data_IF_676748417620
#
_entry.id   IF_676748417620
#
_cell.length_a   1.000
_cell.length_b   1.000
_cell.length_c   1.000
_cell.angle_alpha   90.00
_cell.angle_beta   90.00
_cell.angle_gamma   90.00
#
_symmetry.space_group_name_H-M   'P 1'
#
loop_
_entity.id
_entity.type
_entity.pdbx_description
1 polymer ?
#
# COMPACT_ATOMS: atom_id res chain seq x y z
N UNK A 1 -9.52 -13.34 20.70
CA UNK A 1 -9.77 -12.28 19.80
C UNK A 1 -10.87 -12.35 18.91
N UNK A 2 -12.01 -11.39 19.00
CA UNK A 2 -13.55 -11.54 18.35
C UNK A 2 -13.03 -11.14 17.26
N UNK A 3 -13.52 -11.88 16.21
CA UNK A 3 -13.69 -11.55 14.64
C UNK A 3 -15.21 -10.93 14.23
N UNK A 4 -15.23 -9.52 14.27
CA UNK A 4 -15.79 -8.23 14.12
C UNK A 4 -17.08 -8.49 12.94
N UNK A 5 -16.20 -8.75 12.11
CA UNK A 5 -16.73 -8.69 10.31
C UNK A 5 -17.95 -10.11 10.16
N UNK A 6 -18.58 -10.56 10.84
CA UNK A 6 -19.61 -11.39 11.02
C UNK A 6 -20.98 -11.01 11.42
N UNK A 7 -21.98 -11.16 10.31
CA UNK A 7 -23.34 -10.97 10.94
C UNK A 7 -23.98 -11.94 11.95
N UNK A 8 -24.85 -11.48 12.71
CA UNK A 8 -25.81 -12.94 13.59
C UNK A 8 -26.11 -14.28 12.31
N UNK A 9 -26.08 -13.54 11.09
CA UNK A 9 -26.30 -15.05 10.54
C UNK A 9 -24.63 -15.84 9.68
N UNK A 10 -23.84 -15.06 10.54
CA UNK A 10 -22.30 -15.50 9.63
C UNK A 10 -21.79 -15.34 8.44
N UNK A 11 -22.26 -14.31 8.41
CA UNK A 11 -21.82 -13.57 6.67
C UNK A 11 -21.38 -12.32 6.80
N UNK A 12 -19.51 -12.19 5.92
CA UNK A 12 -19.38 -11.02 6.16
C UNK A 12 -19.92 -9.44 6.35
N UNK A 13 -19.68 -8.37 6.69
CA UNK A 13 -20.25 -6.99 6.84
C UNK A 13 -19.43 -6.20 7.05
N UNK A 14 -19.41 -5.39 6.75
CA UNK A 14 -18.46 -3.75 7.10
C UNK A 14 -19.14 -3.65 8.78
N UNK A 15 -18.22 -3.75 9.87
CA UNK A 15 -18.29 -3.06 10.73
C UNK A 15 -18.86 -1.90 10.96
N UNK A 16 -19.95 -1.31 12.27
CA UNK A 16 -20.32 -0.33 12.20
C UNK A 16 -19.52 0.54 13.31
N UNK A 17 -19.07 1.47 12.60
CA UNK A 17 -17.79 2.39 13.72
C UNK A 17 -18.73 4.06 13.81
N UNK A 18 -19.95 4.06 13.68
CA UNK A 18 -20.71 4.96 14.12
C UNK A 18 -20.26 5.58 15.57
N UNK A 19 -20.26 4.88 16.38
CA UNK A 19 -20.08 5.43 18.26
C UNK A 19 -18.60 5.34 18.17
N UNK A 20 -17.99 5.32 17.22
CA UNK A 20 -16.02 5.14 17.28
C UNK A 20 -15.82 6.93 17.18
N UNK A 21 -15.32 7.54 18.05
CA UNK A 21 -14.26 8.90 17.86
C UNK A 21 -13.54 8.65 17.01
N UNK A 22 -13.22 10.32 16.16
CA UNK A 22 -12.45 10.00 15.23
C UNK A 22 -10.80 10.36 16.03
N UNK A 23 -9.98 9.55 15.64
CA UNK A 23 -8.64 9.89 15.41
C UNK A 23 -7.68 9.98 14.99
N UNK A 24 -6.71 10.74 15.13
CA UNK A 24 -5.52 10.52 14.03
C UNK A 24 -4.76 9.07 14.00
N UNK A 25 -4.72 9.09 12.84
CA UNK A 25 -3.84 7.14 12.61
C UNK A 25 -2.94 7.62 11.29
N UNK A 26 -1.95 6.75 11.38
CA UNK A 26 -0.92 6.71 10.57
C UNK A 26 -0.33 5.23 10.53
N UNK A 27 -0.08 5.05 9.14
CA UNK A 27 -0.05 3.67 8.71
C UNK A 27 1.35 3.63 7.90
N UNK A 28 2.20 3.13 7.91
CA UNK A 28 3.01 2.48 6.97
C UNK A 28 3.12 1.43 6.31
N UNK A 29 3.15 1.13 4.89
CA UNK A 29 3.60 -0.35 4.61
C UNK A 29 4.92 -0.59 3.34
N UNK A 30 5.51 -1.71 3.54
CA UNK A 30 6.51 -1.72 2.28
C UNK A 30 6.19 -2.83 1.26
N UNK A 31 6.80 -3.08 0.05
CA UNK A 31 6.57 -4.09 -0.87
C UNK A 31 7.85 -3.74 -1.58
N UNK A 32 8.41 -4.60 -1.83
CA UNK A 32 9.87 -4.97 -3.07
C UNK A 32 9.38 -5.42 -4.19
N UNK A 33 9.73 -5.79 -5.33
CA UNK A 33 10.04 -5.71 -6.64
C UNK A 33 11.14 -6.07 -7.09
N UNK A 34 11.41 -7.51 -6.84
CA UNK A 34 12.65 -8.02 -7.60
C UNK A 34 13.24 -8.41 -9.16
N UNK A 35 14.17 -8.19 -9.22
CA UNK A 35 14.52 -7.87 -11.02
C UNK A 35 15.53 -8.03 -11.26
N UNK A 36 16.36 -8.59 -12.78
CA UNK A 36 17.28 -8.69 -12.98
C UNK A 36 18.56 -6.93 -12.61
N UNK A 37 19.37 -6.84 -12.20
CA UNK A 37 19.85 -6.12 -12.90
C UNK A 37 20.35 -5.05 -13.54
N UNK A 38 20.09 -5.73 -15.39
CA UNK A 38 19.58 -5.12 -16.06
C UNK A 38 18.41 -4.03 -16.53
N UNK A 39 17.20 -4.47 -15.75
CA UNK A 39 15.97 -4.00 -15.51
C UNK A 39 16.11 -2.39 -14.48
N UNK A 40 16.61 -2.52 -13.24
CA UNK A 40 16.97 -1.68 -12.62
C UNK A 40 17.89 -0.32 -12.96
N UNK A 41 18.83 -0.84 -14.04
CA UNK A 41 19.73 -0.09 -14.56
C UNK A 41 19.40 0.74 -15.85
N UNK A 42 17.81 0.15 -16.29
CA UNK A 42 17.10 1.06 -17.08
C UNK A 42 16.10 1.62 -16.41
N UNK A 43 15.38 1.84 -15.39
CA UNK A 43 14.76 2.23 -14.53
C UNK A 43 15.71 3.63 -14.02
N UNK A 44 16.87 3.32 -13.63
CA UNK A 44 17.57 4.74 -13.14
C UNK A 44 17.98 5.41 -14.07
N UNK A 45 18.39 4.85 -15.46
CA UNK A 45 18.49 5.50 -16.85
C UNK A 45 17.30 6.63 -17.48
N UNK A 46 16.10 6.32 -16.92
CA UNK A 46 14.98 6.80 -17.78
C UNK A 46 14.61 6.09 -19.19
N UNK A 47 15.02 4.85 -19.50
CA UNK A 47 15.14 4.06 -20.83
C UNK A 47 14.09 3.03 -21.15
N UNK A 48 13.26 2.79 -19.78
CA UNK A 48 11.71 2.39 -20.10
C UNK A 48 10.65 2.82 -21.40
N UNK A 49 10.51 2.41 -22.23
CA UNK A 49 9.45 2.63 -23.01
C UNK A 49 8.31 3.44 -22.97
N UNK A 50 7.71 3.34 -21.99
CA UNK A 50 6.63 3.76 -21.22
C UNK A 50 6.43 5.24 -20.74
N UNK A 51 8.01 5.43 -20.38
CA UNK A 51 8.11 6.64 -19.36
C UNK A 51 9.03 6.01 -18.01
N UNK A 52 8.55 7.65 -17.35
CA UNK A 52 9.41 7.66 -16.07
C UNK A 52 8.08 6.71 -14.83
N UNK A 53 9.37 5.34 -14.69
CA UNK A 53 8.61 3.95 -13.62
C UNK A 53 7.92 4.41 -12.54
N UNK A 54 9.06 4.94 -11.73
CA UNK A 54 9.05 5.92 -10.10
C UNK A 54 7.68 6.47 -10.19
N UNK A 55 7.90 7.72 -11.22
CA UNK A 55 7.06 8.69 -11.21
C UNK A 55 5.28 8.21 -11.13
N UNK A 56 4.95 7.69 -12.28
CA UNK A 56 4.24 6.82 -12.46
C UNK A 56 3.31 5.93 -11.24
N UNK A 57 4.19 4.98 -11.31
CA UNK A 57 3.75 4.23 -9.96
C UNK A 57 3.59 4.91 -8.59
N UNK A 58 4.34 5.71 -7.90
CA UNK A 58 4.19 6.93 -7.27
C UNK A 58 2.23 7.53 -7.28
N UNK A 59 2.09 8.10 -8.09
CA UNK A 59 0.48 8.35 -8.56
C UNK A 59 -0.33 7.06 -8.80
N UNK A 60 0.44 6.07 -9.39
CA UNK A 60 -0.74 4.70 -9.28
C UNK A 60 -1.10 4.41 -7.70
N UNK A 61 0.06 4.38 -6.66
CA UNK A 61 -0.01 4.06 -5.56
C UNK A 61 -1.08 4.88 -4.36
N UNK A 62 -0.79 6.21 -4.83
CA UNK A 62 -1.66 7.41 -4.38
C UNK A 62 -3.06 7.25 -4.30
N UNK A 63 -3.20 6.96 -5.82
CA UNK A 63 -4.63 6.91 -6.21
C UNK A 63 -5.53 5.32 -5.81
N UNK A 64 -4.74 4.67 -5.79
CA UNK A 64 -4.90 2.81 -4.83
C UNK A 64 -5.13 3.41 -3.96
N UNK A 65 -4.64 4.04 -2.71
CA UNK A 65 -4.64 3.86 -1.21
C UNK A 65 -5.92 4.87 -1.51
N UNK A 66 -6.29 6.30 -2.28
CA UNK A 66 -7.88 6.93 -2.62
C UNK A 66 -8.92 5.93 -2.65
N UNK A 67 -8.59 5.07 -3.44
CA UNK A 67 -9.48 4.01 -3.65
C UNK A 67 -10.14 2.60 -3.03
N UNK A 68 -9.27 2.60 -1.83
CA UNK A 68 -9.10 1.26 -1.44
C UNK A 68 -10.32 0.54 -0.84
N UNK A 69 -11.38 1.70 -0.15
CA UNK A 69 -13.32 1.07 -0.06
C UNK A 69 -14.06 0.58 -1.40
N UNK A 70 -13.48 0.70 -2.44
CA UNK A 70 -13.47 0.33 -3.77
C UNK A 70 -13.09 -0.97 -4.02
N UNK A 71 -11.61 -1.17 -3.63
CA UNK A 71 -11.45 -2.55 -3.87
C UNK A 71 -11.68 -3.62 -2.56
N UNK A 72 -11.37 -3.24 -1.57
CA UNK A 72 -11.51 -4.01 -0.22
C UNK A 72 -12.76 -4.05 0.19
N UNK A 73 -13.44 -4.67 0.03
CA UNK A 73 -15.23 -4.98 0.27
C UNK A 73 -15.36 -4.36 1.68
N UNK A 74 -14.71 -4.78 2.82
CA UNK A 74 -15.17 -4.33 4.04
C UNK A 74 -14.20 -3.09 4.59
N UNK A 75 -13.86 -2.71 3.93
CA UNK A 75 -13.29 -1.11 4.13
C UNK A 75 -14.21 -0.13 3.77
N UNK A 76 -14.30 0.79 5.26
CA UNK A 76 -14.89 2.28 5.09
C UNK A 76 -14.03 3.08 4.25
N UNK A 77 -14.84 3.85 3.45
CA UNK A 77 -14.54 4.89 2.81
C UNK A 77 -13.67 5.97 3.94
N UNK A 78 -12.38 6.84 3.68
CA UNK A 78 -11.79 7.44 4.55
C UNK A 78 -11.17 8.82 3.75
N UNK A 79 -11.38 9.71 4.69
CA UNK A 79 -11.16 10.84 4.28
C UNK A 79 -9.20 11.03 4.63
N UNK A 80 -8.41 10.70 3.68
CA UNK A 80 -7.02 10.59 3.63
C UNK A 80 -6.40 12.14 3.62
N UNK A 81 -5.55 12.61 4.66
CA UNK A 81 -5.27 13.26 4.94
C UNK A 81 -3.97 13.72 4.31
N UNK A 82 -2.94 12.06 3.89
CA UNK A 82 -1.45 12.51 3.70
C UNK A 82 -1.53 10.91 2.87
N UNK A 83 -1.02 10.73 1.99
CA UNK A 83 -0.83 9.66 1.22
C UNK A 83 0.63 10.10 0.46
N UNK A 84 1.80 9.38 0.57
CA UNK A 84 3.18 9.49 0.38
C UNK A 84 3.74 8.02 0.27
N UNK A 85 4.51 8.03 -1.31
CA UNK A 85 5.45 7.08 -1.62
C UNK A 85 6.69 7.12 -1.89
N UNK A 86 7.69 6.82 -1.37
CA UNK A 86 8.93 6.41 -1.75
C UNK A 86 9.58 5.20 -1.87
N UNK A 87 11.05 5.38 -2.97
CA UNK A 87 11.62 4.02 -3.53
C UNK A 87 12.78 3.97 -3.02
N UNK A 88 13.60 3.13 -2.56
CA UNK A 88 14.59 2.83 -2.76
C UNK A 88 14.90 2.01 -3.87
N UNK A 89 16.05 2.11 -4.61
CA UNK A 89 16.77 1.23 -5.60
C UNK A 89 18.05 0.44 -5.04
N UNK A 90 17.95 -0.79 -4.97
CA UNK A 90 19.12 -1.80 -5.01
C UNK A 90 19.88 -2.04 -6.35
N UNK A 91 20.69 -3.19 -6.04
CA UNK A 91 20.80 -3.69 -7.83
C UNK A 91 20.27 -4.59 -8.20
N UNK A 92 19.22 -5.22 -7.14
CA UNK A 92 18.57 -6.08 -8.11
C UNK A 92 16.63 -6.46 -7.33
N UNK A 93 16.68 -4.90 -6.91
CA UNK A 93 15.29 -4.93 -6.04
C UNK A 93 14.70 -3.32 -5.68
N UNK A 94 13.85 -3.10 -6.27
CA UNK A 94 13.11 -1.60 -5.82
C UNK A 94 12.24 -1.83 -4.55
N UNK A 95 12.57 -1.35 -3.62
CA UNK A 95 12.08 -1.11 -2.15
C UNK A 95 10.77 0.42 -2.69
N UNK A 96 9.57 -0.29 -2.01
CA UNK A 96 8.44 0.83 -1.90
C UNK A 96 8.16 0.94 -0.42
N UNK A 97 8.44 2.05 -0.16
CA UNK A 97 7.17 2.16 0.98
C UNK A 97 6.28 3.14 1.32
N UNK A 98 4.87 3.35 1.79
CA UNK A 98 3.83 4.23 1.22
C UNK A 98 4.03 4.58 3.21
N UNK A 99 3.64 5.65 3.50
CA UNK A 99 2.94 6.36 4.85
C UNK A 99 1.30 6.99 4.73
N UNK A 100 0.56 6.52 5.17
CA UNK A 100 -0.98 7.36 5.13
C UNK A 100 -1.20 7.64 6.08
N UNK A 101 -2.17 8.88 6.56
CA UNK A 101 -2.58 9.55 7.77
C UNK A 101 -4.20 9.61 7.23
N UNK A 102 -4.79 10.14 8.41
CA UNK A 102 -6.54 10.41 8.72
C UNK A 102 -6.80 10.81 9.97
N UNK A 103 -7.66 11.34 10.15
CA UNK A 103 -8.46 11.82 10.88
C UNK A 103 -9.72 10.80 10.90
N UNK A 104 -9.44 9.30 11.82
CA UNK A 104 -11.15 8.98 11.05
C UNK A 104 -11.55 7.85 12.28
N UNK A 105 -12.21 6.86 11.83
CA UNK A 105 -13.54 6.12 12.57
C UNK A 105 -12.48 5.11 13.21
N UNK A 106 -11.78 4.70 12.03
CA UNK A 106 -10.94 3.37 11.35
C UNK A 106 -9.25 3.40 10.92
N UNK A 107 -8.59 2.53 11.26
CA UNK A 107 -7.35 2.64 10.31
C UNK A 107 -6.97 2.38 9.39
N UNK A 108 -5.65 2.78 8.63
CA UNK A 108 -5.42 3.15 7.33
C UNK A 108 -4.69 2.38 6.74
N UNK A 109 -4.37 1.27 7.40
CA UNK A 109 -3.26 0.17 7.11
C UNK A 109 -3.35 -0.79 5.98
N UNK A 110 -5.02 -0.81 5.61
CA UNK A 110 -5.27 -1.15 4.40
C UNK A 110 -5.02 -0.23 2.94
N UNK A 111 -5.42 1.10 3.26
CA UNK A 111 -4.71 2.12 2.47
C UNK A 111 -2.90 1.80 1.91
N UNK A 112 -2.61 1.73 3.15
CA UNK A 112 -1.05 1.81 2.93
C UNK A 112 -0.48 0.73 1.99
N UNK A 113 -1.16 -0.83 2.54
CA UNK A 113 -0.80 -2.19 2.27
C UNK A 113 -1.29 -2.09 0.66
N UNK A 114 -2.49 -1.16 0.23
CA UNK A 114 -3.07 -1.14 -1.51
C UNK A 114 -2.70 -0.36 -1.99
N UNK A 115 -1.97 0.83 -1.61
CA UNK A 115 -1.06 1.90 -1.94
C UNK A 115 0.71 1.11 -2.15
N UNK A 116 1.06 0.56 -1.47
CA UNK A 116 2.50 -0.33 -2.05
C UNK A 116 2.32 -1.52 -3.03
N UNK A 117 0.94 -2.43 -3.22
CA UNK A 117 0.76 -3.33 -4.09
C UNK A 117 0.67 -2.56 -5.59
N UNK A 118 -0.43 -1.31 -5.75
CA UNK A 118 -0.92 -0.68 -6.63
C UNK A 118 0.72 -0.03 -7.13
N UNK A 119 1.25 0.51 -6.19
CA UNK A 119 2.86 1.04 -7.18
C UNK A 119 3.30 0.09 -7.84
N UNK A 120 3.66 -1.33 -7.21
CA UNK A 120 4.43 -2.46 -7.32
C UNK A 120 4.36 -2.96 -8.79
N UNK A 121 2.60 -3.50 -8.81
CA UNK A 121 2.10 -3.80 -9.91
C UNK A 121 2.56 -2.42 -11.24
N UNK A 122 2.32 -1.98 -10.98
CA UNK A 122 2.42 -0.54 -12.10
C UNK A 122 4.43 -1.01 -12.29
N UNK A 123 4.87 -1.00 -11.26
CA UNK A 123 6.31 -1.14 -11.70
C UNK A 123 6.44 -2.35 -12.81
N UNK A 124 5.30 -3.23 -12.17
CA UNK A 124 5.78 -4.65 -13.23
C UNK A 124 4.90 -4.55 -14.34
N UNK A 125 3.38 -3.68 -14.32
CA UNK A 125 3.68 -3.32 -16.43
C UNK A 125 4.51 -2.62 -16.72
N UNK A 126 4.80 -1.49 -16.45
CA UNK A 126 5.75 -0.54 -16.77
C UNK A 126 7.15 -1.37 -17.62
N UNK A 127 7.77 -2.41 -16.48
CA UNK A 127 8.76 -3.17 -17.02
C UNK A 127 8.68 -4.40 -17.74
N UNK A 128 7.17 -5.42 -17.77
CA UNK A 128 7.13 -6.44 -18.16
C UNK A 128 7.66 -6.50 -20.08
N UNK A 129 7.68 -5.32 -20.71
CA UNK A 129 8.43 -5.76 -22.02
C UNK A 129 9.76 -6.29 -21.82
N UNK A 130 10.68 -5.51 -20.71
CA UNK A 130 12.18 -5.83 -20.60
C UNK A 130 12.25 -6.99 -20.04
N UNK A 131 11.14 -7.73 -18.95
CA UNK A 131 11.46 -8.33 -17.91
C UNK A 131 10.08 -9.16 -17.31
N UNK A 132 9.49 -10.20 -17.65
CA UNK A 132 8.64 -11.15 -17.04
C UNK A 132 8.53 -11.76 -15.98
N UNK A 133 9.88 -11.77 -15.43
CA UNK A 133 9.74 -12.73 -13.97
C UNK A 133 10.00 -12.13 -12.98
N UNK A 134 9.77 -11.09 -13.42
CA UNK A 134 9.64 -9.92 -11.67
C UNK A 134 8.88 -10.82 -11.06
N UNK A 135 9.14 -10.25 -9.51
CA UNK A 135 8.28 -11.19 -8.28
C UNK A 135 8.34 -9.74 -7.35
N UNK A 136 7.11 -9.47 -7.35
CA UNK A 136 6.59 -8.32 -5.80
C UNK A 136 6.51 -9.13 -4.62
N UNK A 137 7.08 -9.33 -3.63
CA UNK A 137 6.97 -9.82 -2.44
C UNK A 137 7.28 -8.86 -1.27
N UNK A 138 7.73 -9.27 -0.14
CA UNK A 138 7.28 -8.48 1.03
C UNK A 138 6.42 -7.22 1.46
N UNK A 139 4.97 -7.50 1.22
CA UNK A 139 4.33 -6.95 1.15
C UNK A 139 3.62 -7.01 2.32
N UNK A 140 3.95 -6.00 3.46
CA UNK A 140 3.69 -6.20 4.80
C UNK A 140 3.43 -4.93 5.27
N UNK A 141 2.32 -4.36 6.48
CA UNK A 141 2.60 -3.83 7.31
C UNK A 141 3.90 -3.45 8.34
N UNK A 142 4.47 -2.23 8.12
CA UNK A 142 5.67 -1.80 8.73
C UNK A 142 5.09 -0.94 10.04
N UNK A 143 4.30 -0.29 10.08
CA UNK A 143 3.83 0.81 11.43
C UNK A 143 2.15 0.80 11.28
N UNK A 144 1.84 0.87 12.78
CA UNK A 144 0.14 1.95 12.70
C UNK A 144 0.36 2.81 13.89
N UNK A 145 -0.37 3.57 14.38
CA UNK A 145 -0.69 4.00 15.11
C UNK A 145 -1.79 5.07 15.36
N UNK A 146 -2.96 5.07 16.45
CA UNK A 146 -4.11 5.58 16.41
C UNK A 146 -4.89 4.00 17.30
N UNK A 147 -5.92 4.60 17.80
CA UNK A 147 -7.15 3.84 18.33
C UNK A 147 -7.06 2.76 19.18
N UNK A 148 -7.54 2.34 19.48
CA UNK A 148 -7.82 0.95 20.64
C UNK A 148 -6.61 0.27 20.88
N UNK A 149 -6.25 -0.41 19.30
CA UNK A 149 -4.75 -1.34 19.86
C UNK A 149 -3.82 -0.34 19.85
N UNK A 150 -3.82 0.76 19.77
CA UNK A 150 -2.04 1.22 19.83
C UNK A 150 -1.48 1.33 18.50
N UNK A 151 -0.01 1.05 19.69
CA UNK A 151 0.77 1.11 18.18
C UNK A 151 1.39 -0.14 18.02
N UNK A 152 1.66 -0.11 16.67
CA UNK A 152 2.20 -1.23 16.06
C UNK A 152 3.49 -1.09 15.45
N UNK A 153 4.43 -2.02 15.96
CA UNK A 153 5.57 -1.72 15.16
C UNK A 153 6.27 -2.79 14.62
N UNK A 154 6.58 -3.60 13.27
CA UNK A 154 7.38 -4.58 12.83
C UNK A 154 8.74 -4.44 13.13
N UNK A 155 9.10 -5.85 13.77
CA UNK A 155 10.60 -6.20 13.62
C UNK A 155 11.33 -5.83 11.94
N UNK A 156 12.20 -5.72 12.59
CA UNK A 156 13.43 -5.95 11.24
C UNK A 156 13.83 -7.10 10.73
#
# INVERSE_FOLDING_TARGET
MELTHFNEQGRARMVDVSEKAQTYRVARAAATVRMAKATMDRIRGGSIGKGDVLAVAQVAGIMAAKKNSELIPMCHPLLLTKVDISFEMEEAALHIRSEVRCHGETGVEMEALTAVSVAALTVYDMCKAVQRDMRIDGVRLLYKEGGKSGVYEAEE
#
